data_IF_199326357851
#
_entry.id   IF_199326357851
#
_cell.length_a   1.000
_cell.length_b   1.000
_cell.length_c   1.000
_cell.angle_alpha   90.00
_cell.angle_beta   90.00
_cell.angle_gamma   90.00
#
_symmetry.space_group_name_H-M   'P 1'
#
loop_
_entity.id
_entity.type
_entity.pdbx_description
1 polymer ?
#
# COMPACT_ATOMS: atom_id res chain seq x y z
N UNK A 1 9.21 9.49 10.08
CA UNK A 1 10.19 8.18 10.09
C UNK A 1 11.69 9.00 10.06
N UNK A 2 12.77 8.86 10.54
CA UNK A 2 14.11 9.94 10.28
C UNK A 2 14.46 9.36 9.31
N UNK A 3 14.23 10.88 8.62
CA UNK A 3 14.98 10.88 6.92
C UNK A 3 16.80 11.34 7.40
N UNK A 4 16.79 12.24 8.63
CA UNK A 4 18.39 12.69 8.97
C UNK A 4 19.09 10.93 9.19
N UNK A 5 18.63 10.33 9.77
CA UNK A 5 19.28 9.10 10.17
C UNK A 5 19.53 8.00 8.98
N UNK A 6 18.44 7.97 8.09
CA UNK A 6 18.67 7.20 6.81
C UNK A 6 19.64 7.97 6.29
N UNK A 7 19.46 9.27 6.07
CA UNK A 7 20.51 9.90 5.40
C UNK A 7 21.60 9.60 5.56
N UNK A 8 21.88 9.62 6.75
CA UNK A 8 23.34 9.41 7.14
C UNK A 8 23.84 8.06 7.24
N UNK A 9 23.12 7.02 7.39
CA UNK A 9 23.53 5.82 7.10
C UNK A 9 23.37 5.56 5.46
N UNK A 10 23.28 5.91 4.58
CA UNK A 10 23.20 5.82 3.38
C UNK A 10 24.51 6.23 2.29
N UNK A 11 25.06 7.77 3.27
CA UNK A 11 26.21 8.50 2.99
C UNK A 11 26.98 7.01 3.78
N UNK A 12 27.11 6.69 4.98
CA UNK A 12 27.93 6.15 5.83
C UNK A 12 28.32 4.78 4.60
N UNK A 13 27.36 3.84 4.10
CA UNK A 13 27.47 2.96 3.27
C UNK A 13 27.64 3.29 1.89
N UNK A 14 27.97 4.73 1.15
CA UNK A 14 28.43 4.71 0.24
C UNK A 14 27.70 4.69 -1.20
N UNK A 15 26.10 3.98 -0.78
CA UNK A 15 24.85 4.08 -1.28
C UNK A 15 24.38 5.26 -1.97
N UNK A 16 24.76 6.40 -1.84
CA UNK A 16 24.19 8.06 -2.64
C UNK A 16 25.22 7.83 -3.43
N UNK A 17 24.97 8.71 -5.08
CA UNK A 17 23.70 9.01 -5.13
C UNK A 17 22.63 8.15 -5.49
N UNK A 18 23.34 6.72 -5.85
CA UNK A 18 22.11 5.22 -6.48
C UNK A 18 20.17 5.15 -5.51
N UNK A 19 20.72 5.67 -4.24
CA UNK A 19 19.72 5.27 -3.45
C UNK A 19 18.73 6.70 -2.93
N UNK A 20 19.21 7.71 -3.97
CA UNK A 20 18.53 9.39 -3.30
C UNK A 20 16.80 8.93 -3.18
N UNK A 21 16.29 8.37 -4.26
CA UNK A 21 15.01 8.11 -4.18
C UNK A 21 14.07 7.34 -3.03
N UNK A 22 14.79 6.85 -2.08
CA UNK A 22 14.45 6.24 -0.61
C UNK A 22 14.34 7.81 0.06
N UNK A 23 15.38 8.78 -0.10
CA UNK A 23 15.36 10.08 0.83
C UNK A 23 13.90 10.57 0.19
N UNK A 24 14.31 10.80 -1.45
CA UNK A 24 12.66 11.60 -1.99
C UNK A 24 11.59 10.74 -1.64
N UNK A 25 11.30 9.45 -1.57
CA UNK A 25 10.38 8.72 -1.20
C UNK A 25 9.76 9.23 -0.27
N UNK A 26 10.68 8.87 1.02
CA UNK A 26 10.00 8.73 2.84
C UNK A 26 9.50 10.72 2.83
N UNK A 27 9.85 11.39 1.99
CA UNK A 27 9.25 12.79 1.95
C UNK A 27 8.45 13.19 0.82
N UNK A 28 8.58 12.37 0.43
CA UNK A 28 7.05 13.04 -1.30
C UNK A 28 6.48 11.94 -1.11
N UNK A 29 6.53 10.86 -0.49
CA UNK A 29 6.04 9.72 -0.74
C UNK A 29 6.40 8.52 -2.26
N UNK A 30 6.42 7.62 -2.46
CA UNK A 30 6.77 6.70 -3.23
C UNK A 30 5.73 6.32 -4.15
N UNK A 31 5.96 6.61 -5.51
CA UNK A 31 5.58 6.19 -6.58
C UNK A 31 5.28 4.41 -7.03
N UNK A 32 3.59 4.35 -6.43
CA UNK A 32 3.50 2.93 -7.20
C UNK A 32 3.01 2.61 -8.55
N UNK A 33 3.45 3.21 -9.69
CA UNK A 33 3.14 2.82 -10.75
C UNK A 33 1.51 3.62 -11.04
N UNK A 34 1.02 3.89 -10.28
CA UNK A 34 -0.44 4.38 -10.51
C UNK A 34 -0.76 5.76 -11.13
N UNK A 35 -0.88 5.73 -12.61
CA UNK A 35 -0.90 7.28 -13.35
C UNK A 35 -2.52 7.82 -12.95
N UNK A 36 -2.16 9.35 -12.75
CA UNK A 36 -3.81 9.98 -12.72
C UNK A 36 -4.44 9.81 -14.36
N UNK A 37 -5.78 9.00 -13.95
CA UNK A 37 -6.66 8.89 -14.81
C UNK A 37 -7.80 9.32 -14.32
N UNK A 38 -8.93 8.94 -15.32
CA UNK A 38 -10.70 9.03 -14.88
C UNK A 38 -11.31 7.83 -15.47
N UNK A 39 -12.63 7.81 -14.99
CA UNK A 39 -13.07 6.91 -16.02
C UNK A 39 -13.74 7.28 -17.04
N UNK A 40 -14.79 7.00 -18.09
CA UNK A 40 -15.11 7.44 -19.22
C UNK A 40 -16.49 8.48 -18.66
N UNK A 41 -16.54 9.66 -19.21
CA UNK A 41 -17.81 11.04 -18.93
C UNK A 41 -17.56 11.58 -17.98
N UNK A 42 -18.19 12.57 -18.03
CA UNK A 42 -18.04 13.40 -16.63
C UNK A 42 -18.37 12.95 -15.10
N UNK A 43 -17.43 12.01 -14.78
CA UNK A 43 -18.09 11.36 -13.41
C UNK A 43 -17.02 11.60 -12.90
N UNK A 44 -16.98 12.09 -11.25
CA UNK A 44 -15.89 12.74 -10.20
C UNK A 44 -15.69 11.69 -9.31
N UNK A 45 -16.58 10.81 -9.25
CA UNK A 45 -15.91 9.96 -8.48
C UNK A 45 -16.66 8.19 -8.91
N UNK A 46 -16.17 7.27 -8.55
CA UNK A 46 -16.76 5.75 -8.40
C UNK A 46 -15.95 5.13 -7.52
N UNK A 47 -17.37 4.73 -6.44
CA UNK A 47 -17.16 4.55 -5.10
C UNK A 47 -18.43 3.06 -5.01
N UNK A 48 -17.85 1.74 -5.76
CA UNK A 48 -18.61 0.12 -5.45
C UNK A 48 -18.70 -0.07 -4.00
N UNK A 49 -19.99 -0.64 -3.80
CA UNK A 49 -20.21 -1.63 -3.22
C UNK A 49 -18.89 -2.76 -2.66
N UNK A 50 -18.90 -2.90 -0.66
CA UNK A 50 -18.21 -3.80 -0.50
C UNK A 50 -18.31 -5.08 -0.68
N UNK A 51 -17.77 -5.90 -0.82
CA UNK A 51 -17.82 -7.24 -0.87
C UNK A 51 -18.48 -8.11 0.29
N UNK A 52 -19.24 -9.00 -0.23
CA UNK A 52 -20.15 -9.37 0.40
C UNK A 52 -19.44 -10.24 1.59
N UNK A 53 -18.34 -10.70 1.65
CA UNK A 53 -16.97 -11.08 2.87
C UNK A 53 -16.52 -9.79 3.49
N UNK A 54 -16.62 -8.70 3.36
CA UNK A 54 -16.49 -7.61 3.94
C UNK A 54 -17.62 -7.49 5.19
N UNK A 55 -18.68 -7.51 4.08
CA UNK A 55 -20.37 -8.10 5.29
C UNK A 55 -20.24 -8.63 6.36
N UNK A 56 -19.86 -10.05 6.08
CA UNK A 56 -19.88 -11.21 6.86
C UNK A 56 -18.79 -10.63 8.05
N UNK A 57 -17.56 -10.47 8.13
CA UNK A 57 -16.50 -9.75 8.79
C UNK A 57 -16.89 -8.18 9.38
N UNK A 58 -17.65 -7.85 9.27
CA UNK A 58 -17.87 -5.86 9.35
C UNK A 58 -17.25 -5.73 10.61
N UNK A 59 -17.80 -6.55 11.91
CA UNK A 59 -17.03 -6.24 13.02
C UNK A 59 -15.68 -6.26 13.11
N UNK A 60 -14.76 -6.98 12.61
CA UNK A 60 -13.65 -7.55 13.16
C UNK A 60 -12.80 -6.42 11.88
N UNK A 61 -13.52 -6.06 10.91
CA UNK A 61 -13.12 -4.98 9.64
C UNK A 61 -12.99 -3.60 10.50
N UNK A 62 -13.79 -3.17 11.37
CA UNK A 62 -14.25 -2.33 11.80
C UNK A 62 -13.10 -1.74 13.10
N UNK A 63 -13.01 -3.32 13.78
CA UNK A 63 -11.68 -3.02 14.90
C UNK A 63 -10.84 -2.73 14.13
N UNK A 64 -10.39 -3.50 12.96
CA UNK A 64 -9.03 -3.19 12.30
C UNK A 64 -9.09 -1.88 11.67
N UNK A 65 -9.68 -1.43 11.00
CA UNK A 65 -9.95 0.25 10.59
C UNK A 65 -9.76 0.99 11.80
N UNK A 66 -10.18 1.08 13.29
CA UNK A 66 -9.81 1.98 14.20
C UNK A 66 -7.64 1.70 14.44
N UNK A 67 -8.14 0.75 14.75
CA UNK A 67 -6.71 -0.10 15.12
C UNK A 67 -5.42 1.02 13.56
N UNK A 68 -6.07 1.18 12.32
CA UNK A 68 -5.13 1.51 11.46
C UNK A 68 -5.05 3.38 11.85
N UNK A 69 -6.49 3.94 11.81
CA UNK A 69 -7.02 5.24 11.93
C UNK A 69 -6.13 5.76 13.28
N UNK A 70 -6.06 4.89 13.98
CA UNK A 70 -5.42 5.29 15.96
C UNK A 70 -4.18 5.26 15.93
N UNK A 71 -3.34 4.53 14.56
CA UNK A 71 -2.20 4.32 14.16
C UNK A 71 -1.57 5.72 13.40
N UNK A 72 -2.46 6.27 12.84
CA UNK A 72 -2.44 6.95 11.51
C UNK A 72 -1.38 6.66 10.34
N UNK A 73 -2.17 5.39 10.33
CA UNK A 73 -1.94 4.50 8.73
C UNK A 73 -2.86 4.38 8.03
N UNK A 74 -3.90 4.89 8.29
CA UNK A 74 -5.34 4.99 7.44
C UNK A 74 -5.77 6.62 7.93
N UNK A 75 -6.82 7.52 7.07
CA UNK A 75 -6.77 8.46 7.19
C UNK A 75 -8.96 8.87 7.15
N UNK A 76 -9.50 9.78 7.36
CA UNK A 76 -10.69 9.77 7.33
C UNK A 76 -11.35 9.58 8.44
N UNK A 77 -12.76 8.92 8.85
CA UNK A 77 -13.52 9.17 7.72
C UNK A 77 -13.94 10.70 7.22
N UNK A 78 -13.67 10.77 5.87
CA UNK A 78 -14.09 11.98 4.81
C UNK A 78 -15.18 11.47 4.54
N UNK A 79 -15.74 13.19 4.09
CA UNK A 79 -17.21 12.88 3.13
C UNK A 79 -16.32 12.97 1.59
N UNK A 80 -17.51 12.55 0.81
CA UNK A 80 -17.59 12.99 -0.41
C UNK A 80 -16.63 14.39 -0.81
N UNK A 81 -17.63 15.35 -0.29
CA UNK A 81 -17.34 16.90 -0.82
C UNK A 81 -15.90 16.88 -0.24
N UNK A 82 -15.52 16.89 1.21
CA UNK A 82 -13.69 16.53 1.32
C UNK A 82 -12.83 16.29 0.23
N UNK A 83 -13.29 15.10 -0.30
CA UNK A 83 -12.48 14.39 -1.09
C UNK A 83 -12.28 15.20 -2.25
N UNK A 84 -14.17 15.15 -2.90
CA UNK A 84 -13.89 16.40 -4.36
C UNK A 84 -13.26 17.55 -3.76
N UNK A 85 -13.07 18.14 -2.77
CA UNK A 85 -12.31 19.12 -3.08
C UNK A 85 -10.78 19.33 -2.84
N UNK A 86 -10.15 18.06 -2.56
CA UNK A 86 -8.76 18.14 -3.27
C UNK A 86 -8.34 17.10 -4.58
N UNK A 87 -9.29 16.45 -4.73
CA UNK A 87 -8.94 15.69 -6.35
C UNK A 87 -10.37 15.67 -6.86
N UNK A 88 -9.79 16.00 -8.36
CA UNK A 88 -11.14 16.40 -8.99
C UNK A 88 -11.62 15.39 -9.54
N UNK A 89 -10.70 13.87 -9.50
CA UNK A 89 -11.67 12.49 -9.67
C UNK A 89 -10.85 11.77 -8.62
N UNK A 90 -12.20 10.87 -8.09
CA UNK A 90 -11.18 9.74 -7.04
C UNK A 90 -12.17 8.56 -6.93
N UNK A 91 -11.24 7.05 -6.86
CA UNK A 91 -12.34 5.94 -6.37
C UNK A 91 -12.13 5.26 -4.87
N UNK A 92 -13.16 4.38 -4.33
CA UNK A 92 -12.77 3.94 -3.92
C UNK A 92 -12.89 2.58 -4.00
N UNK A 93 -12.28 1.48 -3.70
CA UNK A 93 -11.95 -0.01 -4.20
C UNK A 93 -13.09 -1.07 -3.05
N UNK A 94 -13.54 -2.00 -3.46
CA UNK A 94 -14.28 -2.43 -2.19
C UNK A 94 -13.67 -3.32 -1.25
N UNK A 95 -13.67 -2.87 0.00
CA UNK A 95 -13.44 -4.02 1.34
C UNK A 95 -14.06 -5.37 0.33
N UNK A 96 -12.86 -5.83 1.11
CA UNK A 96 -13.21 -7.96 1.27
C UNK A 96 -12.32 -8.36 2.43
N UNK A 97 -12.47 -9.23 3.04
CA UNK A 97 -11.84 -10.26 3.82
C UNK A 97 -11.54 -11.33 3.56
N UNK A 98 -10.31 -11.82 3.65
CA UNK A 98 -9.34 -13.38 3.49
C UNK A 98 -9.09 -13.40 4.92
N UNK A 99 -8.93 -15.03 5.18
CA UNK A 99 -8.45 -15.87 6.19
C UNK A 99 -6.96 -15.99 5.81
N UNK A 100 -5.68 -15.44 6.16
CA UNK A 100 -4.45 -15.75 5.99
C UNK A 100 -4.08 -17.50 6.36
N UNK A 101 -2.89 -17.29 6.38
CA UNK A 101 -2.58 -18.79 6.49
C UNK A 101 -1.85 -19.04 8.13
N UNK A 102 -2.28 -17.46 8.75
CA UNK A 102 -2.25 -18.04 10.35
C UNK A 102 -3.07 -18.34 11.05
N UNK A 103 -4.71 -18.29 9.74
CA UNK A 103 -5.66 -18.29 10.65
C UNK A 103 -6.76 -16.92 10.78
N UNK A 104 -6.10 -15.78 10.59
CA UNK A 104 -6.26 -14.31 10.95
C UNK A 104 -7.17 -14.06 9.91
N UNK A 105 -8.04 -13.30 10.09
CA UNK A 105 -9.37 -12.94 9.50
C UNK A 105 -7.79 -11.28 9.12
N UNK A 106 -7.71 -10.99 7.55
CA UNK A 106 -7.86 -9.32 7.21
C UNK A 106 -8.58 -8.94 6.16
N UNK A 107 -8.72 -7.52 6.09
CA UNK A 107 -9.41 -6.87 5.56
C UNK A 107 -8.69 -6.80 4.14
N UNK A 108 -9.02 -6.42 3.42
CA UNK A 108 -8.47 -6.33 1.92
C UNK A 108 -9.08 -4.91 1.30
N UNK A 109 -8.09 -4.38 0.50
CA UNK A 109 -8.41 -3.49 -0.86
C UNK A 109 -8.23 -3.88 -2.06
N UNK A 110 -9.46 -4.29 -2.59
CA UNK A 110 -9.46 -4.88 -3.85
C UNK A 110 -8.96 -4.39 -4.96
N UNK A 111 -7.99 -3.76 -5.31
CA UNK A 111 -7.40 -2.81 -6.03
C UNK A 111 -7.57 -3.65 -7.63
N UNK A 112 -7.99 -4.77 -7.69
CA UNK A 112 -8.37 -5.42 -8.76
C UNK A 112 -10.09 -5.70 -9.19
N UNK A 113 -10.31 -5.00 -8.30
CA UNK A 113 -11.74 -4.83 -8.91
C UNK A 113 -12.29 -3.50 -10.16
N UNK A 114 -13.45 -3.59 -11.08
CA UNK A 114 -14.39 -4.69 -11.38
C UNK A 114 -13.84 -5.79 -11.81
N UNK A 115 -14.23 -7.22 -11.80
CA UNK A 115 -13.83 -8.09 -12.78
C UNK A 115 -14.49 -8.18 -14.06
N UNK A 116 -14.06 -8.14 -15.20
CA UNK A 116 -15.09 -8.67 -16.66
C UNK A 116 -15.44 -6.90 -16.83
N UNK A 117 -14.80 -6.32 -16.64
CA UNK A 117 -15.52 -4.81 -16.92
C UNK A 117 -14.46 -3.77 -17.91
N UNK A 118 -14.54 -4.26 -19.35
CA UNK A 118 -13.48 -3.54 -19.80
C UNK A 118 -13.56 -1.68 -19.89
N UNK A 119 -14.97 -0.99 -19.35
CA UNK A 119 -14.92 -0.07 -19.38
C UNK A 119 -14.15 0.92 -18.10
N UNK A 120 -14.22 0.16 -17.21
CA UNK A 120 -13.88 0.36 -15.59
C UNK A 120 -12.14 -0.26 -15.34
N UNK A 121 -10.91 0.28 -15.88
CA UNK A 121 -9.71 -0.36 -15.88
C UNK A 121 -9.76 -0.35 -13.73
N UNK A 122 -8.92 -1.69 -13.60
CA UNK A 122 -8.32 -2.11 -12.68
C UNK A 122 -7.24 -1.32 -11.88
N UNK A 123 -7.18 -0.74 -10.72
CA UNK A 123 -5.84 0.39 -10.50
C UNK A 123 -4.66 -0.77 -10.69
N UNK A 124 -4.64 -2.09 -10.26
CA UNK A 124 -3.60 -3.01 -10.36
C UNK A 124 -2.99 -3.28 -11.93
N UNK A 125 -4.14 -3.20 -13.27
CA UNK A 125 -3.55 -3.09 -14.31
C UNK A 125 -2.78 -1.98 -15.02
N UNK A 126 -2.72 -0.44 -14.10
CA UNK A 126 -1.78 0.18 -14.28
C UNK A 126 -0.61 0.31 -14.06
N UNK A 127 -0.35 -0.79 -12.99
CA UNK A 127 1.07 -1.35 -12.32
C UNK A 127 1.80 -2.12 -13.63
N UNK A 128 3.07 -1.59 -13.81
CA UNK A 128 3.47 -2.71 -15.09
C UNK A 128 4.71 -2.99 -13.58
N UNK A 129 4.48 -4.50 -13.39
CA UNK A 129 6.06 -5.14 -12.63
C UNK A 129 7.31 -4.88 -12.59
N UNK A 130 7.76 -4.70 -14.39
CA UNK A 130 9.13 -4.45 -14.94
C UNK A 130 9.80 -3.23 -14.39
N UNK A 131 8.79 -2.24 -13.66
CA UNK A 131 9.38 -1.12 -13.16
C UNK A 131 9.87 -1.37 -12.00
N UNK A 132 9.05 -2.39 -11.08
CA UNK A 132 9.41 -2.58 -9.80
C UNK A 132 10.38 -3.97 -9.36
N UNK A 133 11.40 -4.05 -10.21
CA UNK A 133 12.50 -5.34 -10.37
C UNK A 133 12.74 -5.58 -9.01
N UNK A 134 12.67 -6.48 -8.21
CA UNK A 134 12.96 -6.54 -7.11
C UNK A 134 14.22 -8.00 -7.05
N UNK A 135 15.17 -7.91 -6.32
CA UNK A 135 16.30 -8.74 -6.55
C UNK A 135 15.82 -10.01 -5.35
N UNK A 136 15.45 -10.95 -5.46
CA UNK A 136 14.93 -12.13 -4.11
C UNK A 136 16.18 -13.19 -4.55
N UNK A 137 16.74 -13.75 -2.80
CA UNK A 137 16.93 -14.98 -2.85
C UNK A 137 16.70 -16.06 -2.37
N UNK A 138 16.35 -17.22 -2.89
CA UNK A 138 15.81 -18.08 -2.10
C UNK A 138 16.36 -19.20 -0.65
N UNK A 139 15.77 -19.59 0.05
CA UNK A 139 16.24 -20.11 0.81
C UNK A 139 17.60 -21.05 0.53
N UNK A 140 17.77 -21.48 -1.04
CA UNK A 140 18.93 -22.55 -1.10
C UNK A 140 20.02 -21.66 -0.88
N UNK A 141 19.56 -20.51 -1.59
CA UNK A 141 21.15 -19.48 -1.90
C UNK A 141 21.48 -19.31 -0.46
N UNK A 142 20.75 -18.72 0.63
CA UNK A 142 21.22 -18.14 1.34
C UNK A 142 21.99 -19.26 2.63
N UNK A 143 20.72 -20.18 2.53
CA UNK A 143 21.00 -21.67 3.29
C UNK A 143 23.01 -22.14 2.76
N UNK A 144 23.42 -22.15 1.56
CA UNK A 144 24.19 -22.48 1.12
C UNK A 144 25.42 -21.41 1.36
N UNK A 145 24.74 -20.15 1.29
CA UNK A 145 26.27 -18.65 1.72
C UNK A 145 26.69 -18.82 2.91
N UNK A 146 25.50 -19.72 3.63
CA UNK A 146 25.92 -19.56 5.30
C UNK A 146 26.89 -21.23 5.71
N UNK A 147 26.64 -22.14 4.90
CA UNK A 147 26.93 -23.38 5.32
C UNK A 147 28.73 -23.27 4.36
N UNK A 148 28.89 -22.61 3.63
CA UNK A 148 30.33 -22.24 2.90
C UNK A 148 31.47 -21.47 3.94
N UNK A 149 30.72 -21.06 4.82
CA UNK A 149 31.11 -19.71 5.75
C UNK A 149 32.52 -21.21 6.46
N UNK A 150 33.96 -20.93 6.33
CA UNK A 150 35.11 -21.57 7.10
C UNK A 150 35.48 -20.98 7.99
N UNK A 151 34.76 -19.48 8.82
CA UNK A 151 35.32 -18.89 9.99
C UNK A 151 33.59 -18.16 10.74
N UNK A 152 33.83 -18.12 12.29
CA UNK A 152 32.74 -17.79 12.90
C UNK A 152 32.70 -15.97 12.31
N UNK A 153 31.35 -16.39 12.00
CA UNK A 153 30.65 -14.42 12.03
C UNK A 153 29.74 -14.20 12.59
N UNK A 154 29.54 -12.88 12.61
CA UNK A 154 27.95 -12.13 13.58
C UNK A 154 26.96 -12.10 12.40
N UNK A 155 25.74 -12.80 12.95
CA UNK A 155 24.80 -12.52 12.14
C UNK A 155 23.73 -11.63 12.88
N UNK A 156 23.08 -10.80 12.28
CA UNK A 156 21.62 -9.72 12.63
C UNK A 156 20.63 -9.77 11.49
N UNK A 157 19.43 -9.96 11.98
CA UNK A 157 18.62 -10.55 10.86
C UNK A 157 17.59 -9.36 11.81
N UNK A 158 17.27 -8.18 10.40
CA UNK A 158 16.18 -7.26 10.40
C UNK A 158 14.73 -7.68 9.43
N UNK A 159 13.68 -7.69 10.37
CA UNK A 159 12.37 -7.72 9.92
C UNK A 159 11.75 -6.27 10.02
N UNK A 160 10.92 -5.41 8.67
CA UNK A 160 11.00 -4.44 8.90
C UNK A 160 8.89 -4.81 9.03
N UNK A 161 8.54 -4.54 10.54
CA UNK A 161 7.62 -4.85 10.51
C UNK A 161 5.75 -3.97 9.73
N UNK A 162 5.19 -4.46 9.22
CA UNK A 162 4.17 -3.88 8.18
C UNK A 162 5.12 -2.42 7.15
N UNK A 163 6.63 -3.16 6.71
CA UNK A 163 6.49 -1.82 5.69
C UNK A 163 5.79 -1.41 4.88
N UNK A 164 4.88 -1.86 4.34
CA UNK A 164 3.54 -1.50 3.57
C UNK A 164 2.52 -0.10 3.96
N UNK A 165 3.08 -0.63 5.34
CA UNK A 165 2.05 0.96 6.39
C UNK A 165 2.96 1.29 6.66
N UNK A 166 4.23 1.91 6.66
CA UNK A 166 4.81 2.71 6.92
C UNK A 166 5.50 3.51 5.63
N UNK A 167 5.38 2.76 4.68
CA UNK A 167 6.24 3.67 3.54
C UNK A 167 5.37 4.53 3.19
N UNK A 168 5.40 6.12 3.51
CA UNK A 168 4.52 6.67 2.36
C UNK A 168 4.25 6.57 1.05
N UNK A 169 3.14 6.64 0.41
CA UNK A 169 2.56 6.57 -1.24
C UNK A 169 2.51 8.20 -1.51
N UNK A 170 3.08 8.05 -3.12
CA UNK A 170 2.71 9.34 -3.21
C UNK A 170 1.59 10.27 -3.30
N UNK A 171 1.27 11.18 -3.14
CA UNK A 171 0.01 11.75 -2.77
C UNK A 171 -1.11 12.02 -4.09
N UNK A 172 -0.68 12.08 -5.03
CA UNK A 172 -1.10 12.32 -6.21
C UNK A 172 -1.81 10.52 -6.61
N UNK A 173 -1.13 9.71 -5.76
CA UNK A 173 -1.89 8.49 -6.11
C UNK A 173 -2.73 7.84 -5.10
N UNK A 174 -3.37 8.76 -4.05
CA UNK A 174 -4.00 8.85 -2.88
C UNK A 174 -5.55 8.23 -3.66
N UNK A 175 -6.14 9.26 -4.90
CA UNK A 175 -7.25 9.49 -4.75
C UNK A 175 -7.97 7.92 -5.78
N UNK A 176 -6.73 7.30 -5.95
CA UNK A 176 -7.11 5.70 -6.46
C UNK A 176 -6.53 4.63 -5.39
N UNK A 177 -6.53 4.74 -4.06
CA UNK A 177 -6.34 3.87 -2.67
C UNK A 177 -7.36 4.03 -2.00
N UNK A 178 -8.52 4.76 -2.21
CA UNK A 178 -9.65 5.03 -0.96
C UNK A 178 -10.28 3.66 -0.68
N UNK A 179 -10.94 3.35 0.22
CA UNK A 179 -12.00 2.55 0.53
C UNK A 179 -13.08 2.77 1.29
N UNK A 180 -14.26 2.69 0.66
CA UNK A 180 -15.56 2.97 1.61
C UNK A 180 -15.84 2.47 2.81
N UNK A 181 -16.11 2.95 3.92
CA UNK A 181 -16.78 2.41 5.18
C UNK A 181 -17.67 1.48 5.59
N UNK A 182 -18.40 0.68 6.26
CA UNK A 182 -19.52 0.32 5.96
C UNK A 182 -21.09 1.70 6.97
N UNK A 183 -20.68 2.57 7.16
CA UNK A 183 -21.25 3.63 7.32
C UNK A 183 -21.25 5.18 5.93
N UNK A 184 -20.27 4.20 5.25
CA UNK A 184 -20.46 5.81 3.96
C UNK A 184 -19.42 6.86 3.91
N UNK A 185 -18.83 6.59 4.90
CA UNK A 185 -17.33 7.17 5.23
C UNK A 185 -16.32 7.11 4.31
N UNK A 186 -15.48 8.13 3.44
CA UNK A 186 -13.91 7.24 2.66
C UNK A 186 -13.29 7.40 3.66
N UNK A 187 -12.40 6.34 3.82
CA UNK A 187 -10.71 6.03 4.14
C UNK A 187 -9.83 6.36 3.14
N UNK A 188 -8.89 6.87 3.26
CA UNK A 188 -7.84 6.96 2.86
C UNK A 188 -6.42 5.42 3.63
N UNK A 189 -6.16 4.23 2.39
CA UNK A 189 -5.63 3.47 3.07
C UNK A 189 -4.07 3.44 2.35
N UNK A 190 -3.67 4.12 3.35
CA UNK A 190 -1.81 4.70 2.47
C UNK A 190 -0.65 4.66 3.67
#
# INVERSE_FOLDING_TARGET
MDVGAWEAALKAAGLLPELQDVLEGFCKGFDQGIPKHRLTGDLTYYTPPNHTSALLAKSKIKESIQKELKAKRMFGPFTYKQVAECFPFFRTNPLGAVINGNGLLRPINDLSFPHGRAEIPLVNSFVDAKNFQTTWDNFNVVANFIKDLKYPVLLAIFNWEKVYRQIPTAPDQWPYLMVQDFNGGLLLDT
#
